data_IF_589592208433
#
_entry.id   IF_589592208433
#
_cell.length_a   1.000
_cell.length_b   1.000
_cell.length_c   1.000
_cell.angle_alpha   90.00
_cell.angle_beta   90.00
_cell.angle_gamma   90.00
#
_symmetry.space_group_name_H-M   'P 1'
#
loop_
_entity.id
_entity.type
_entity.pdbx_description
1 polymer ?
#
# COMPACT_ATOMS: atom_id res chain seq x y z
N UNK A 1 11.83 -8.99 -8.11
CA UNK A 1 11.38 -7.99 -7.74
C UNK A 1 10.83 -7.59 -8.67
N UNK A 2 9.48 -7.04 -8.93
CA UNK A 2 8.36 -6.49 -9.80
C UNK A 2 7.69 -5.59 -9.21
N UNK A 3 8.03 -4.40 -10.88
CA UNK A 3 6.87 -2.98 -10.54
C UNK A 3 5.58 -3.38 -11.41
N UNK A 4 4.63 -2.64 -11.03
CA UNK A 4 3.48 -2.39 -11.67
C UNK A 4 2.81 -1.38 -11.00
N UNK A 5 2.00 -0.90 -12.54
CA UNK A 5 1.03 -0.04 -12.03
C UNK A 5 -0.57 -0.26 -11.66
N UNK A 6 -1.11 -0.39 -10.34
CA UNK A 6 -2.08 -1.02 -9.76
C UNK A 6 -3.18 -0.48 -9.82
N UNK A 7 -3.11 1.61 -10.03
CA UNK A 7 -4.70 2.46 -10.83
C UNK A 7 -3.47 3.33 -11.15
N UNK A 8 -4.07 4.49 -12.13
CA UNK A 8 -3.79 5.66 -12.41
C UNK A 8 -2.51 6.37 -11.60
N UNK A 9 -1.57 6.75 -11.76
CA UNK A 9 -0.36 7.15 -10.47
C UNK A 9 -0.35 6.51 -9.63
N UNK A 10 -0.60 5.47 -9.35
CA UNK A 10 -0.38 4.42 -8.13
C UNK A 10 0.77 3.18 -8.43
N UNK A 11 2.07 3.86 -7.88
CA UNK A 11 2.35 2.34 -8.42
C UNK A 11 3.24 1.45 -7.20
N UNK A 12 2.71 -0.13 -7.23
CA UNK A 12 3.42 -1.37 -6.78
C UNK A 12 4.59 -1.56 -6.77
N UNK A 13 5.44 -1.92 -6.13
CA UNK A 13 6.83 -2.69 -6.03
C UNK A 13 6.69 -4.07 -5.22
N UNK A 14 6.43 -5.17 -5.61
CA UNK A 14 6.46 -6.64 -5.10
C UNK A 14 8.06 -6.97 -4.77
N UNK A 15 8.43 -7.25 -3.75
CA UNK A 15 9.67 -7.95 -3.52
C UNK A 15 9.37 -9.37 -2.80
N UNK A 16 9.78 -10.50 -3.09
CA UNK A 16 9.96 -11.51 -2.31
C UNK A 16 11.83 -11.46 -2.22
N UNK A 17 12.27 -12.27 -0.71
CA UNK A 17 13.43 -12.70 -0.71
C UNK A 17 13.28 -13.33 0.01
N UNK A 18 14.04 -14.68 -0.12
CA UNK A 18 14.22 -15.34 1.08
C UNK A 18 12.17 -16.21 1.31
N UNK A 19 11.88 -15.99 2.63
CA UNK A 19 10.80 -15.81 3.29
C UNK A 19 9.87 -14.85 3.61
N UNK A 20 10.20 -13.85 2.93
CA UNK A 20 10.05 -12.29 3.12
C UNK A 20 9.11 -11.60 1.91
N UNK A 21 8.05 -11.29 2.11
CA UNK A 21 7.49 -10.62 1.32
C UNK A 21 7.54 -8.94 1.26
N UNK A 22 8.04 -8.10 0.83
CA UNK A 22 7.49 -6.69 0.87
C UNK A 22 6.70 -6.22 -0.30
N UNK A 23 5.65 -5.71 0.09
CA UNK A 23 5.00 -4.54 -1.07
C UNK A 23 5.07 -3.35 -0.91
N UNK A 24 5.38 -2.25 -1.44
CA UNK A 24 5.80 -0.83 -1.23
C UNK A 24 4.83 -0.24 -2.48
N UNK A 25 3.70 0.45 -2.16
CA UNK A 25 2.86 1.51 -3.01
C UNK A 25 3.50 2.89 -3.01
N UNK A 26 3.79 3.40 -3.98
CA UNK A 26 3.68 5.30 -4.22
C UNK A 26 2.70 5.68 -5.02
N UNK A 27 2.23 6.66 -4.37
CA UNK A 27 0.93 7.23 -4.82
C UNK A 27 2.13 8.76 -5.76
N UNK A 28 2.41 8.35 -6.74
CA UNK A 28 2.78 9.74 -7.76
C UNK A 28 1.94 10.68 -8.40
N UNK A 29 0.58 10.89 -7.42
CA UNK A 29 -0.17 12.09 -7.64
C UNK A 29 -0.53 12.91 -6.64
N UNK A 30 -1.51 13.93 -6.88
CA UNK A 30 -1.69 14.98 -6.02
C UNK A 30 -3.32 15.16 -5.15
N UNK A 31 -3.39 13.63 -5.61
CA UNK A 31 -4.67 12.90 -5.12
C UNK A 31 -4.47 11.88 -3.91
N UNK A 32 -5.01 12.06 -2.86
CA UNK A 32 -5.34 10.47 -1.94
C UNK A 32 -5.57 9.06 -2.48
N UNK A 33 -5.11 8.49 -1.81
CA UNK A 33 -5.84 6.72 -2.11
C UNK A 33 -6.45 6.43 -1.10
N UNK A 34 -7.01 5.68 -0.91
CA UNK A 34 -7.76 4.70 0.27
C UNK A 34 -7.48 3.04 0.11
N UNK A 35 -6.72 2.45 0.88
CA UNK A 35 -6.10 1.25 0.34
C UNK A 35 -6.88 0.50 1.72
N UNK A 36 -7.24 -0.85 1.01
CA UNK A 36 -7.67 -1.22 1.83
C UNK A 36 -6.75 -2.89 1.81
N UNK A 37 -6.48 -3.17 2.59
CA UNK A 37 -5.45 -4.33 3.06
C UNK A 37 -6.11 -5.54 4.22
N UNK A 38 -6.76 -6.37 3.15
CA UNK A 38 -7.54 -7.74 3.82
C UNK A 38 -6.45 -8.87 3.96
N UNK A 39 -5.63 -8.72 5.08
CA UNK A 39 -5.15 -9.66 5.95
C UNK A 39 -5.92 -10.40 7.41
N UNK A 40 -5.82 -11.50 7.30
CA UNK A 40 -6.11 -12.27 8.15
C UNK A 40 -5.08 -12.19 9.56
N UNK A 41 -4.30 -11.85 9.45
CA UNK A 41 -3.49 -10.84 9.92
C UNK A 41 -3.36 -9.38 10.35
N UNK A 42 -2.83 -9.22 11.71
CA UNK A 42 -2.96 -7.68 12.04
C UNK A 42 -1.79 -6.55 11.00
N UNK A 43 -1.67 -5.74 10.15
CA UNK A 43 -0.57 -4.77 9.66
C UNK A 43 0.18 -4.37 10.07
N UNK A 44 1.46 -4.75 9.62
CA UNK A 44 2.51 -4.00 10.30
C UNK A 44 3.22 -3.11 9.44
N UNK A 45 2.72 -1.82 9.74
CA UNK A 45 3.36 -1.07 8.86
C UNK A 45 5.33 -1.26 8.89
N UNK A 46 5.96 -1.17 7.76
CA UNK A 46 7.32 -1.52 7.94
C UNK A 46 8.13 -0.02 7.76
N UNK A 47 7.69 1.05 6.97
CA UNK A 47 7.64 2.64 7.46
C UNK A 47 6.52 2.94 6.44
N UNK A 48 6.28 4.32 7.03
CA UNK A 48 5.37 5.15 5.92
C UNK A 48 4.14 6.16 6.87
N UNK A 49 3.97 7.18 6.35
CA UNK A 49 3.13 8.27 6.98
C UNK A 49 1.40 7.67 6.96
N UNK A 50 1.20 6.35 7.35
CA UNK A 50 0.02 6.05 7.55
C UNK A 50 -0.62 6.24 8.41
N UNK A 51 -2.01 6.83 8.36
CA UNK A 51 -2.79 6.96 8.64
C UNK A 51 -3.56 5.63 9.35
N UNK A 52 -3.70 5.00 10.27
CA UNK A 52 -4.57 3.49 10.13
C UNK A 52 -5.39 3.89 10.88
N UNK A 53 -6.54 3.67 9.90
CA UNK A 53 -7.97 3.71 10.17
C UNK A 53 -8.41 2.08 10.68
N UNK A 54 -9.71 2.34 11.63
CA UNK A 54 -10.17 1.23 12.36
C UNK A 54 -10.26 0.34 10.76
N UNK A 55 -10.63 -1.22 11.41
CA UNK A 55 -10.77 -2.48 10.49
C UNK A 55 -9.67 -2.51 8.59
N UNK A 56 -8.41 -1.94 9.05
CA UNK A 56 -7.76 -2.72 7.83
C UNK A 56 -7.51 -2.04 6.44
N UNK A 57 -8.46 -0.74 7.00
CA UNK A 57 -7.55 0.44 5.98
C UNK A 57 -7.20 1.62 6.13
N UNK A 58 -6.81 2.13 5.03
CA UNK A 58 -5.51 3.17 5.02
C UNK A 58 -5.56 4.10 3.78
N UNK A 59 -5.34 5.42 4.31
CA UNK A 59 -5.41 6.49 3.46
C UNK A 59 -3.20 6.42 3.04
N UNK A 60 -2.77 6.43 1.97
CA UNK A 60 -1.90 7.25 1.57
C UNK A 60 -2.38 8.40 0.56
N UNK A 61 -1.71 9.26 1.41
CA UNK A 61 -1.53 10.33 1.33
C UNK A 61 -0.88 10.84 -0.23
N UNK A 62 -1.21 12.09 -1.27
CA UNK A 62 -1.02 12.42 -2.03
C UNK A 62 0.79 12.53 -2.29
N UNK A 63 1.15 12.23 -2.92
CA UNK A 63 2.87 12.11 -3.15
C UNK A 63 3.64 10.92 -2.05
N UNK A 64 2.53 10.44 -1.58
CA UNK A 64 2.86 9.57 -0.03
C UNK A 64 3.62 7.88 -0.67
N UNK A 65 4.26 7.40 0.04
CA UNK A 65 4.32 6.16 -0.06
C UNK A 65 4.08 5.46 1.40
N UNK A 66 4.06 4.22 1.38
CA UNK A 66 3.79 3.15 2.58
C UNK A 66 4.53 1.63 1.86
N UNK A 67 4.88 0.99 2.68
CA UNK A 67 5.12 -0.74 2.90
C UNK A 67 4.67 -1.77 3.97
N UNK A 68 4.52 -2.66 3.36
CA UNK A 68 3.53 -3.69 3.66
C UNK A 68 4.79 -5.06 4.06
N UNK A 69 4.80 -5.42 4.61
CA UNK A 69 5.37 -7.70 4.83
C UNK A 69 3.87 -8.19 4.44
N UNK A 70 3.15 -7.76 4.36
CA UNK A 70 1.79 -8.61 3.34
C UNK A 70 1.04 -8.09 2.17
N UNK A 71 0.57 -8.95 1.71
CA UNK A 71 0.12 -8.30 -0.04
C UNK A 71 -1.23 -7.89 0.29
N UNK A 72 -1.53 -6.19 -0.35
CA UNK A 72 -2.59 -5.48 -0.35
C UNK A 72 -3.41 -5.65 -1.06
N UNK A 73 -4.79 -5.82 -0.48
CA UNK A 73 -6.11 -5.59 -1.27
C UNK A 73 -6.69 -4.34 -1.86
N UNK A 74 -6.70 -3.88 -2.89
CA UNK A 74 -6.05 -2.99 -3.57
C UNK A 74 -8.18 -2.48 -3.64
N UNK A 75 -8.59 -1.08 -2.91
CA UNK A 75 -10.09 -0.82 -3.71
C UNK A 75 -9.86 0.26 -3.98
N UNK A 76 -9.22 0.93 -4.72
CA UNK A 76 -8.03 2.44 -5.28
C UNK A 76 -9.56 3.29 -5.40
N UNK A 77 -10.22 3.83 -4.52
CA UNK A 77 -10.96 5.11 -4.40
C UNK A 77 -10.15 6.16 -4.65
N UNK A 78 -10.15 6.84 -5.86
CA UNK A 78 -9.45 8.22 -6.42
C UNK A 78 -10.74 9.18 -5.57
N UNK A 79 -10.01 10.17 -4.87
CA UNK A 79 -10.74 11.42 -4.16
C UNK A 79 -9.96 12.68 -4.73
#
# INVERSE_FOLDING_TARGET
TEYREIAPGLLAIHRTYLNENTWVLINTTGNSFEITVDTDDPLRPLIGSLKTLKDGQLTLKAWGCAAFDVQPRLVATAH
#
